data_IF_714446016201
#
_entry.id   IF_714446016201
#
_cell.length_a   1.000
_cell.length_b   1.000
_cell.length_c   1.000
_cell.angle_alpha   90.00
_cell.angle_beta   90.00
_cell.angle_gamma   90.00
#
_symmetry.space_group_name_H-M   'P 1'
#
loop_
_entity.id
_entity.type
_entity.pdbx_description
1 polymer ?
#
# COMPACT_ATOMS: atom_id res chain seq x y z
N UNK A 1 12.52 22.80 21.42
CA UNK A 1 11.70 21.32 20.76
C UNK A 1 11.51 21.85 19.11
N UNK A 2 11.87 20.69 18.32
CA UNK A 2 11.30 21.37 17.18
C UNK A 2 9.92 20.46 16.64
N UNK A 3 8.72 21.36 16.48
CA UNK A 3 7.38 20.60 15.97
C UNK A 3 7.15 20.44 14.80
N UNK A 4 7.05 19.39 14.01
CA UNK A 4 6.69 18.91 12.85
C UNK A 4 5.34 18.40 12.68
N UNK A 5 4.36 18.89 11.27
CA UNK A 5 3.19 18.62 11.30
C UNK A 5 3.23 17.45 9.71
N UNK A 6 2.63 16.78 9.77
CA UNK A 6 2.54 15.74 8.85
C UNK A 6 0.26 16.06 8.34
N UNK A 7 0.06 15.86 6.83
CA UNK A 7 -0.83 16.72 6.17
C UNK A 7 -1.01 14.99 5.42
N UNK A 8 -2.50 14.16 6.45
CA UNK A 8 -2.79 13.28 5.46
C UNK A 8 -2.21 11.70 7.01
N UNK A 9 -3.79 11.45 7.11
CA UNK A 9 -3.28 10.26 8.53
C UNK A 9 -4.07 8.93 7.67
N UNK A 10 -3.43 8.74 6.53
CA UNK A 10 -3.19 7.69 5.50
C UNK A 10 -1.74 6.87 5.99
N UNK A 11 -1.56 5.46 5.92
CA UNK A 11 -0.25 4.84 6.48
C UNK A 11 0.93 5.24 5.87
N UNK A 12 1.07 6.25 4.36
CA UNK A 12 2.32 7.00 4.53
C UNK A 12 2.14 8.07 5.46
N UNK A 13 1.39 8.69 5.64
CA UNK A 13 1.50 9.68 6.79
C UNK A 13 1.53 9.24 8.44
N UNK A 14 1.18 8.31 8.81
CA UNK A 14 1.14 7.68 9.85
C UNK A 14 3.24 6.80 10.28
N UNK A 15 3.21 6.21 9.10
CA UNK A 15 4.50 5.91 8.95
C UNK A 15 5.62 6.87 8.50
N UNK A 16 5.49 8.20 7.87
CA UNK A 16 6.36 9.50 8.05
C UNK A 16 6.22 9.95 9.85
N UNK A 17 5.33 10.19 10.22
CA UNK A 17 5.37 10.52 11.59
C UNK A 17 6.13 9.66 12.38
N UNK A 18 6.21 8.39 12.54
CA UNK A 18 6.95 7.51 13.11
C UNK A 18 7.94 7.67 12.46
N UNK A 19 8.30 7.96 11.24
CA UNK A 19 10.02 7.60 11.44
C UNK A 19 10.73 9.05 11.40
N UNK A 20 9.96 10.16 11.76
CA UNK A 20 10.15 11.26 12.18
C UNK A 20 10.63 11.06 13.93
N UNK A 21 9.64 10.91 14.71
CA UNK A 21 10.15 10.33 16.38
C UNK A 21 10.92 9.48 16.12
N UNK A 22 10.94 8.31 15.31
CA UNK A 22 11.87 7.50 15.53
C UNK A 22 13.28 8.12 15.52
N UNK A 23 13.75 9.06 14.63
CA UNK A 23 15.27 9.76 13.70
C UNK A 23 14.92 10.98 14.76
N UNK A 24 14.35 11.61 15.49
CA UNK A 24 14.27 13.10 16.32
C UNK A 24 13.34 12.75 17.34
N UNK A 25 13.78 12.07 18.14
CA UNK A 25 12.78 11.58 19.74
C UNK A 25 12.82 13.01 20.17
N UNK A 26 13.34 14.11 20.35
CA UNK A 26 12.76 15.58 21.14
C UNK A 26 12.07 16.20 20.01
N UNK A 27 11.88 15.82 19.11
CA UNK A 27 10.47 16.31 18.20
C UNK A 27 9.16 15.93 18.75
N UNK A 28 8.22 17.12 18.62
CA UNK A 28 6.85 16.65 18.81
C UNK A 28 6.02 16.42 17.19
N UNK A 29 5.47 15.97 16.57
CA UNK A 29 4.67 15.37 15.47
C UNK A 29 3.19 15.75 15.14
N UNK A 30 2.40 16.33 14.56
CA UNK A 30 1.59 16.43 14.44
C UNK A 30 1.00 16.35 13.50
N UNK A 31 -0.15 14.71 13.35
CA UNK A 31 -0.64 14.31 12.34
C UNK A 31 -1.67 15.35 11.85
N UNK A 32 -2.42 15.57 10.95
CA UNK A 32 -3.87 15.89 10.46
C UNK A 32 -4.26 15.26 9.60
N UNK A 33 -5.99 15.22 9.46
CA UNK A 33 -6.59 14.50 8.28
C UNK A 33 -7.91 14.76 8.70
N UNK A 34 -8.43 15.40 7.46
CA UNK A 34 -9.71 15.64 6.86
C UNK A 34 -10.80 14.88 7.55
N UNK A 35 -10.75 13.85 7.47
CA UNK A 35 -11.56 12.71 7.85
C UNK A 35 -11.64 12.59 9.12
N UNK A 36 -12.37 12.23 10.14
CA UNK A 36 -13.58 11.71 11.10
C UNK A 36 -12.63 10.54 11.47
N UNK A 37 -12.23 9.89 10.92
CA UNK A 37 -11.23 8.31 11.14
C UNK A 37 -10.29 8.32 10.33
N UNK A 38 -9.04 7.65 10.97
CA UNK A 38 -7.82 7.44 10.10
C UNK A 38 -8.33 6.15 8.76
N UNK A 39 -7.46 6.51 7.83
CA UNK A 39 -7.85 5.32 6.49
C UNK A 39 -9.33 4.99 5.91
N UNK A 40 -9.96 6.19 6.06
CA UNK A 40 -11.04 6.43 5.27
C UNK A 40 -11.26 6.45 3.72
N UNK A 41 -10.00 6.60 3.27
CA UNK A 41 -9.71 6.50 1.87
C UNK A 41 -8.54 5.49 1.20
N UNK A 42 -7.95 5.74 0.53
CA UNK A 42 -7.03 4.13 0.08
C UNK A 42 -6.56 2.99 0.87
N UNK A 43 -5.81 3.57 2.28
CA UNK A 43 -5.22 3.02 2.92
C UNK A 43 -6.06 2.06 3.40
N UNK A 44 -7.44 2.25 3.73
CA UNK A 44 -8.63 1.25 4.62
C UNK A 44 -9.12 0.79 3.27
N UNK A 45 -9.13 0.91 2.02
CA UNK A 45 -9.63 0.19 0.66
C UNK A 45 -8.70 0.06 -0.03
N UNK A 46 -8.07 -1.02 -0.12
CA UNK A 46 -7.53 -1.96 -0.58
C UNK A 46 -7.54 -3.75 -0.14
N UNK A 47 -6.82 -3.81 -0.90
CA UNK A 47 -6.59 -5.78 -1.12
C UNK A 47 -6.07 -6.35 0.04
N UNK A 48 -5.27 -5.47 1.00
CA UNK A 48 -4.88 -5.64 1.93
C UNK A 48 -3.40 -6.46 1.46
N UNK A 49 -2.84 -7.00 0.40
CA UNK A 49 -1.40 -7.28 0.10
C UNK A 49 -0.08 -6.98 0.23
N UNK A 50 0.50 -7.55 0.72
CA UNK A 50 1.77 -7.40 1.03
C UNK A 50 2.54 -7.87 -0.37
N UNK A 51 2.95 -6.57 -1.57
CA UNK A 51 3.64 -7.25 -2.81
C UNK A 51 5.38 -6.96 -2.40
N UNK A 52 6.14 -8.26 -2.84
CA UNK A 52 7.19 -8.87 -2.59
C UNK A 52 7.90 -7.59 -4.18
N UNK A 53 7.47 -7.35 -5.06
CA UNK A 53 8.13 -6.53 -6.08
C UNK A 53 7.90 -7.50 -7.78
N UNK A 54 7.32 -8.51 -7.75
CA UNK A 54 7.31 -8.94 -8.84
C UNK A 54 7.54 -8.19 -9.95
N UNK A 55 6.39 -7.67 -10.04
CA UNK A 55 6.16 -7.27 -11.52
C UNK A 55 6.91 -5.39 -11.74
N UNK A 56 7.87 -5.17 -11.01
CA UNK A 56 8.46 -3.73 -11.04
C UNK A 56 9.84 -3.71 -11.54
N UNK A 57 9.50 -2.73 -12.21
CA UNK A 57 11.32 -2.76 -13.11
C UNK A 57 12.46 -2.61 -12.36
N UNK A 58 13.27 -3.27 -12.73
CA UNK A 58 14.61 -3.60 -11.79
C UNK A 58 15.04 -2.31 -11.62
N UNK A 59 15.61 -2.21 -10.52
CA UNK A 59 16.29 -0.85 -10.03
C UNK A 59 15.67 0.29 -9.78
N UNK A 60 13.91 0.65 -10.31
CA UNK A 60 13.14 1.41 -9.59
C UNK A 60 12.97 1.68 -8.49
N UNK A 61 12.31 2.63 -7.64
CA UNK A 61 12.02 3.03 -6.40
C UNK A 61 10.61 2.05 -6.57
N UNK A 62 10.00 1.91 -6.61
CA UNK A 62 8.71 0.82 -7.01
C UNK A 62 9.28 -0.20 -6.42
N UNK A 63 10.31 -1.01 -7.41
CA UNK A 63 10.72 -1.94 -7.26
C UNK A 63 11.77 -2.35 -5.51
N UNK A 64 12.63 -1.52 -5.22
CA UNK A 64 13.04 -1.47 -4.15
C UNK A 64 12.45 -1.16 -2.86
N UNK A 65 11.57 -0.13 -2.82
CA UNK A 65 10.30 0.51 -2.27
C UNK A 65 9.63 -1.19 -1.89
N UNK A 66 9.30 -1.79 -2.79
CA UNK A 66 8.33 -3.02 -2.37
C UNK A 66 8.95 -4.12 -1.59
N UNK A 67 10.25 -4.20 -2.11
CA UNK A 67 10.99 -5.37 -1.07
C UNK A 67 11.68 -4.79 -0.12
N UNK A 68 12.28 -4.15 0.17
CA UNK A 68 12.49 -3.20 1.58
C UNK A 68 11.21 -3.14 2.40
N UNK A 69 9.75 -2.65 1.96
CA UNK A 69 8.31 -2.46 2.33
C UNK A 69 7.88 -3.66 2.64
N UNK A 70 7.88 -4.79 2.52
CA UNK A 70 7.63 -5.86 2.42
C UNK A 70 8.31 -6.38 4.02
N UNK A 71 9.40 -6.72 3.89
CA UNK A 71 10.44 -6.73 4.93
C UNK A 71 10.21 -6.02 6.81
N UNK A 72 9.98 -4.91 6.13
CA UNK A 72 9.75 -3.69 7.31
C UNK A 72 8.50 -4.05 7.33
N UNK A 73 7.54 -4.14 6.83
CA UNK A 73 6.11 -4.22 7.39
C UNK A 73 5.73 -5.77 7.77
N UNK A 74 6.71 -6.48 7.63
CA UNK A 74 6.50 -8.19 8.31
C UNK A 74 6.45 -7.78 9.31
N UNK A 75 8.38 -7.60 9.70
CA UNK A 75 9.03 -7.12 10.97
C UNK A 75 7.88 -6.54 11.94
N UNK A 76 7.13 -5.25 11.26
CA UNK A 76 6.18 -4.48 11.94
C UNK A 76 5.22 -5.23 12.79
N UNK A 77 4.60 -6.13 11.70
CA UNK A 77 3.33 -6.77 12.34
C UNK A 77 3.81 -7.90 12.76
N UNK A 78 4.69 -8.28 13.20
CA UNK A 78 5.44 -9.39 14.34
C UNK A 78 5.71 -8.66 15.43
N UNK A 79 6.60 -7.66 15.55
CA UNK A 79 6.81 -6.89 16.70
C UNK A 79 5.34 -6.49 17.52
N UNK A 80 4.61 -6.14 16.51
CA UNK A 80 3.11 -5.48 17.17
C UNK A 80 1.86 -6.61 17.26
N UNK A 81 2.32 -7.73 16.88
CA UNK A 81 0.99 -8.91 16.75
C UNK A 81 0.11 -8.90 16.20
N UNK A 82 0.01 -8.11 14.84
CA UNK A 82 -0.26 -7.43 13.81
C UNK A 82 -1.03 -8.96 13.01
N UNK A 83 -1.98 -9.17 12.47
CA UNK A 83 -2.44 -10.22 11.90
C UNK A 83 -1.87 -10.34 9.95
N UNK A 84 -1.42 -10.99 9.83
CA UNK A 84 -0.18 -10.94 8.53
C UNK A 84 -0.03 -12.82 8.37
N UNK A 85 -0.18 -12.84 7.00
CA UNK A 85 0.67 -14.27 6.61
C UNK A 85 1.10 -13.81 5.06
N UNK A 86 2.21 -14.25 5.39
CA UNK A 86 2.91 -14.84 3.57
C UNK A 86 2.54 -15.91 3.22
N UNK A 87 1.36 -16.05 2.60
CA UNK A 87 0.76 -16.98 2.05
C UNK A 87 1.38 -17.00 0.62
N UNK A 88 2.05 -16.47 0.11
CA UNK A 88 2.64 -16.68 -1.28
C UNK A 88 1.33 -16.27 -2.42
N UNK A 89 1.79 -15.89 -3.62
CA UNK A 89 0.93 -15.69 -4.89
C UNK A 89 1.66 -16.53 -5.83
N UNK A 90 -0.02 -17.07 -6.04
CA UNK A 90 0.21 -17.99 -8.11
C UNK A 90 0.01 -16.98 -8.97
N UNK A 91 1.00 -16.65 -9.84
CA UNK A 91 0.83 -16.31 -11.41
C UNK A 91 0.65 -17.00 -11.81
N UNK A 92 -0.63 -16.99 -13.05
CA UNK A 92 -1.10 -17.98 -13.79
C UNK A 92 -1.15 -17.65 -15.33
N UNK A 93 -0.58 -18.50 -16.13
CA UNK A 93 -0.40 -18.17 -17.57
C UNK A 93 -1.74 -18.87 -18.26
N UNK A 94 -2.53 -18.20 -19.25
CA UNK A 94 -4.08 -19.36 -19.18
C UNK A 94 -3.71 -19.65 -21.15
N UNK A 95 -2.37 -18.64 -21.65
CA UNK A 95 -1.76 -18.94 -23.04
C UNK A 95 -0.69 -19.28 -23.36
N UNK A 96 -0.19 -19.35 -24.74
CA UNK A 96 1.70 -19.45 -24.94
C UNK A 96 2.07 -17.98 -24.91
N UNK A 97 1.39 -16.99 -24.77
CA UNK A 97 1.61 -15.72 -25.22
C UNK A 97 2.10 -15.18 -23.63
N UNK A 98 1.39 -15.55 -22.46
CA UNK A 98 1.41 -15.05 -21.37
C UNK A 98 2.26 -15.90 -20.40
N UNK A 99 2.93 -17.51 -21.50
CA UNK A 99 3.68 -18.52 -20.71
C UNK A 99 4.88 -17.75 -20.62
N UNK A 100 5.19 -17.13 -22.28
CA UNK A 100 6.46 -15.84 -21.99
C UNK A 100 6.47 -14.82 -21.22
N UNK A 101 5.34 -14.36 -21.00
CA UNK A 101 5.27 -12.60 -20.72
C UNK A 101 5.71 -13.52 -18.40
N UNK A 102 5.45 -14.77 -17.96
CA UNK A 102 5.54 -15.48 -17.15
C UNK A 102 6.95 -15.95 -16.83
N UNK A 103 7.79 -16.03 -17.62
CA UNK A 103 9.17 -16.19 -17.61
C UNK A 103 9.97 -14.91 -17.65
N UNK A 104 9.47 -14.30 -18.25
CA UNK A 104 10.19 -12.35 -17.89
C UNK A 104 9.64 -12.21 -16.46
N UNK A 105 8.91 -12.50 -15.98
CA UNK A 105 8.42 -12.02 -14.65
C UNK A 105 9.07 -12.91 -13.84
N UNK A 106 9.64 -13.72 -13.85
CA UNK A 106 10.44 -14.71 -12.96
C UNK A 106 11.80 -14.20 -13.28
N UNK A 107 12.10 -13.73 -14.24
CA UNK A 107 13.69 -13.10 -14.67
C UNK A 107 13.09 -11.68 -13.41
N UNK A 108 12.44 -11.08 -13.82
CA UNK A 108 12.45 -9.53 -13.58
C UNK A 108 12.03 -9.83 -11.81
N UNK A 109 11.72 -10.76 -11.25
CA UNK A 109 11.64 -10.87 -9.71
C UNK A 109 13.00 -11.26 -9.10
N UNK A 110 13.92 -11.96 -9.85
CA UNK A 110 14.92 -12.26 -9.41
C UNK A 110 16.04 -11.69 -9.72
N UNK A 111 16.05 -10.36 -10.19
CA UNK A 111 16.48 -9.31 -10.52
C UNK A 111 16.56 -8.03 -9.52
N UNK A 112 15.01 -7.82 -9.06
CA UNK A 112 14.72 -7.41 -7.81
C UNK A 112 14.94 -7.81 -6.55
N UNK A 113 15.55 -9.08 -6.44
CA UNK A 113 16.45 -9.91 -5.28
C UNK A 113 14.99 -10.96 -4.47
N UNK A 114 14.07 -11.23 -5.28
CA UNK A 114 12.94 -12.20 -4.66
C UNK A 114 13.65 -13.40 -4.29
N UNK A 115 13.33 -13.98 -3.50
CA UNK A 115 13.81 -15.66 -3.26
C UNK A 115 12.62 -16.90 -3.95
N UNK A 116 13.60 -17.77 -3.85
CA UNK A 116 12.35 -19.02 -4.18
C UNK A 116 11.41 -18.83 -5.16
N UNK A 117 11.32 -18.36 -5.70
CA UNK A 117 10.49 -18.14 -6.96
C UNK A 117 10.80 -19.79 -7.54
N UNK A 118 9.32 -20.23 -7.54
CA UNK A 118 9.56 -21.78 -8.59
C UNK A 118 8.33 -21.96 -9.22
N UNK A 119 8.90 -22.37 -10.60
CA UNK A 119 7.39 -22.89 -11.60
C UNK A 119 6.91 -24.05 -11.53
N UNK A 120 5.46 -24.24 -10.90
CA UNK A 120 5.01 -25.22 -10.57
C UNK A 120 4.87 -26.31 -11.19
N UNK A 121 4.81 -27.39 -11.04
CA UNK A 121 4.12 -28.63 -12.36
C UNK A 121 2.96 -28.70 -12.28
N UNK A 122 2.09 -28.98 -13.12
CA UNK A 122 0.02 -29.40 -12.54
C UNK A 122 0.07 -29.72 -11.33
N UNK A 123 1.10 -31.26 -10.92
CA UNK A 123 0.60 -31.77 -9.93
C UNK A 123 1.04 -30.67 -8.49
N UNK A 124 2.18 -30.05 -8.63
CA UNK A 124 2.00 -28.94 -7.69
C UNK A 124 0.85 -27.77 -7.34
N UNK A 125 0.41 -27.28 -8.67
CA UNK A 125 -0.46 -26.37 -8.86
C UNK A 125 -1.87 -27.58 -8.60
N UNK A 126 -2.20 -28.46 -8.42
CA UNK A 126 -2.98 -29.23 -8.39
C UNK A 126 -3.69 -29.25 -6.62
N UNK A 127 -2.22 -29.67 -5.95
CA UNK A 127 -2.33 -29.93 -4.81
C UNK A 127 -2.49 -28.95 -3.99
N UNK A 128 -2.32 -27.19 -4.58
CA UNK A 128 -2.36 -26.25 -3.93
C UNK A 128 -3.26 -25.57 -4.00
N UNK A 129 -3.67 -25.70 -5.01
CA UNK A 129 -4.92 -24.81 -6.00
C UNK A 129 -5.69 -26.07 -7.46
N UNK A 130 -6.44 -26.65 -6.63
CA UNK A 130 -7.16 -27.55 -7.17
C UNK A 130 -8.08 -27.10 -8.36
N UNK A 131 -9.03 -26.07 -8.17
CA UNK A 131 -9.82 -25.65 -9.02
C UNK A 131 -9.29 -24.20 -10.46
N UNK A 132 -7.54 -24.24 -10.02
CA UNK A 132 -7.23 -23.27 -11.11
C UNK A 132 -6.40 -24.48 -11.99
N UNK A 133 -6.71 -23.68 -13.51
CA UNK A 133 -6.48 -24.02 -14.39
C UNK A 133 -5.43 -23.23 -15.30
N UNK A 134 -4.09 -23.20 -15.46
CA UNK A 134 -3.26 -22.69 -16.35
C UNK A 134 -2.26 -23.91 -17.34
N UNK A 135 -1.87 -23.32 -18.17
CA UNK A 135 -0.68 -24.03 -18.80
C UNK A 135 0.78 -23.97 -18.33
N UNK A 136 1.09 -22.35 -17.58
CA UNK A 136 2.14 -22.62 -16.72
C UNK A 136 1.65 -21.55 -15.71
N UNK A 137 2.53 -21.99 -14.10
CA UNK A 137 1.90 -21.02 -13.27
C UNK A 137 3.68 -20.87 -12.36
N UNK A 138 3.60 -19.35 -11.72
CA UNK A 138 4.98 -19.17 -11.14
C UNK A 138 4.65 -18.89 -10.09
N UNK A 139 4.63 -19.59 -8.53
CA UNK A 139 4.65 -19.48 -7.33
C UNK A 139 5.51 -18.59 -6.65
N UNK A 140 4.97 -17.63 -6.12
CA UNK A 140 5.84 -15.95 -5.66
C UNK A 140 5.43 -16.26 -3.97
N UNK A 141 6.65 -16.92 -3.14
CA UNK A 141 6.53 -17.20 -1.72
C UNK A 141 6.83 -16.39 -0.88
N UNK A 142 7.26 -15.06 -1.05
CA UNK A 142 7.13 -13.97 -0.39
C UNK A 142 6.49 -12.97 -0.71
N UNK A 143 5.20 -13.65 -1.08
CA UNK A 143 4.05 -12.53 -1.10
C UNK A 143 3.00 -12.68 0.39
N UNK A 144 2.57 -11.85 0.24
CA UNK A 144 1.32 -12.11 1.61
C UNK A 144 0.17 -10.98 1.77
N UNK A 145 -0.27 -10.86 3.09
CA UNK A 145 -1.22 -10.54 3.64
C UNK A 145 -1.74 -10.08 4.53
N UNK A 146 -2.23 -8.75 5.23
CA UNK A 146 -2.39 -8.01 6.53
C UNK A 146 -3.48 -7.35 6.70
N UNK A 147 -3.60 -6.75 7.74
CA UNK A 147 -4.57 -5.91 8.37
C UNK A 147 -4.15 -4.46 8.51
N UNK A 148 -4.25 -3.81 7.07
CA UNK A 148 -3.78 -2.27 7.25
C UNK A 148 -3.96 -1.46 7.86
N UNK A 149 -5.93 -2.11 8.74
CA UNK A 149 -6.39 -0.94 9.48
C UNK A 149 -5.73 -1.10 10.54
N UNK A 150 -5.20 -2.21 10.75
CA UNK A 150 -5.17 -2.77 12.56
C UNK A 150 -3.34 -2.23 12.56
N UNK A 151 -2.35 -2.32 11.33
CA UNK A 151 -1.43 -1.51 10.96
C UNK A 151 -1.60 0.41 11.38
N UNK A 152 -2.02 0.35 10.90
CA UNK A 152 -2.68 2.12 10.71
C UNK A 152 -3.03 3.04 12.49
N UNK A 153 -3.90 1.64 13.10
CA UNK A 153 -4.73 1.93 14.54
C UNK A 153 -3.44 1.54 15.56
N UNK A 154 -1.81 0.72 15.43
CA UNK A 154 -1.01 0.57 16.04
C UNK A 154 -0.49 1.72 16.04
N UNK A 155 0.24 2.09 14.32
CA UNK A 155 1.05 3.07 14.01
C UNK A 155 0.80 4.40 14.97
N UNK A 156 -0.90 4.78 14.72
CA UNK A 156 -1.69 5.42 15.46
C UNK A 156 -1.48 5.73 17.10
N UNK A 157 -1.57 4.72 17.80
CA UNK A 157 -1.00 4.41 18.93
C UNK A 157 0.25 4.55 19.56
N UNK A 158 1.14 4.62 18.77
CA UNK A 158 2.60 4.28 18.63
C UNK A 158 2.88 5.78 19.12
N UNK A 159 2.16 6.90 17.76
CA UNK A 159 2.61 8.23 18.00
C UNK A 159 1.89 9.54 18.93
N UNK A 160 1.15 8.62 19.51
CA UNK A 160 0.35 9.16 20.73
C UNK A 160 1.60 9.11 21.88
N UNK A 161 1.84 7.49 22.14
CA UNK A 161 2.74 7.09 23.21
C UNK A 161 3.89 8.16 23.25
N UNK A 162 4.41 8.18 21.99
CA UNK A 162 5.59 9.11 21.87
C UNK A 162 5.50 10.73 21.73
N UNK A 163 4.38 11.02 22.78
CA UNK A 163 3.89 12.98 22.96
C UNK A 163 3.35 13.28 21.55
N UNK A 164 3.23 12.66 20.27
CA UNK A 164 2.65 13.04 18.92
C UNK A 164 1.06 12.89 18.98
N UNK A 165 0.73 14.18 18.57
CA UNK A 165 -0.84 14.53 18.32
C UNK A 165 -1.38 14.09 16.77
N UNK A 166 -2.26 13.77 16.88
CA UNK A 166 -3.47 13.12 15.76
C UNK A 166 -4.64 13.64 15.54
N UNK A 167 -4.91 14.80 14.73
CA UNK A 167 -5.81 16.05 14.53
C UNK A 167 -6.74 15.42 13.90
N UNK A 168 -7.79 14.97 13.64
CA UNK A 168 -8.75 14.89 13.20
C UNK A 168 -10.11 15.65 12.78
N UNK A 169 -10.61 15.18 11.50
CA UNK A 169 -11.79 16.32 11.01
C UNK A 169 -10.92 17.81 11.09
N UNK A 170 -9.79 17.50 10.28
CA UNK A 170 -9.23 19.05 10.63
C UNK A 170 -9.00 19.20 9.01
N UNK A 171 -9.11 20.08 8.09
CA UNK A 171 -8.87 19.97 6.61
C UNK A 171 -7.97 21.06 6.71
N UNK A 172 -6.42 20.89 6.00
CA UNK A 172 -5.72 21.82 6.19
C UNK A 172 -6.02 22.80 4.89
N UNK A 173 -6.17 24.56 4.99
CA UNK A 173 -6.78 24.87 4.15
C UNK A 173 -5.55 25.66 3.02
N UNK A 174 -4.35 26.30 4.41
CA UNK A 174 -3.59 27.42 3.61
C UNK A 174 -2.04 26.85 4.15
N UNK A 175 -1.29 26.92 3.86
CA UNK A 175 -0.12 27.18 4.39
C UNK A 175 0.55 28.79 3.74
N UNK A 176 1.74 29.17 4.68
CA UNK A 176 2.13 30.17 4.86
C UNK A 176 3.78 29.94 5.63
N UNK A 177 4.72 30.87 4.71
CA UNK A 177 5.76 30.92 5.48
C UNK A 177 5.72 32.10 6.58
N UNK A 178 5.86 32.08 7.47
CA UNK A 178 6.55 33.06 8.74
C UNK A 178 7.61 33.64 9.76
N UNK A 179 8.67 33.91 10.00
CA UNK A 179 9.79 34.18 10.82
C UNK A 179 10.20 32.75 10.77
N UNK A 180 10.52 32.29 9.18
CA UNK A 180 11.80 30.84 9.81
C UNK A 180 10.95 30.00 9.85
N UNK A 181 9.20 29.59 10.24
CA UNK A 181 8.31 28.76 10.66
C UNK A 181 7.65 28.67 9.22
N UNK A 182 6.63 27.59 9.31
CA UNK A 182 5.44 27.36 8.65
C UNK A 182 4.16 26.62 9.58
N UNK A 183 3.50 28.45 8.85
CA UNK A 183 2.13 28.02 9.53
C UNK A 183 0.97 27.72 8.74
N UNK A 184 0.47 26.65 8.82
CA UNK A 184 -1.05 26.22 8.06
C UNK A 184 -2.11 26.47 9.42
N UNK A 185 -3.22 26.27 8.36
CA UNK A 185 -4.58 26.63 9.25
C UNK A 185 -6.06 25.86 8.54
N UNK A 186 -6.46 25.57 9.55
CA UNK A 186 -7.82 24.86 8.80
C UNK A 186 -9.07 26.09 8.57
N UNK A 187 -10.20 26.20 8.92
CA UNK A 187 -11.49 27.35 8.98
C UNK A 187 -11.11 28.18 9.94
N UNK A 188 -10.66 27.39 11.02
CA UNK A 188 -11.11 28.05 12.82
C UNK A 188 -9.36 28.06 13.18
N UNK A 189 -8.78 27.40 12.97
CA UNK A 189 -7.50 27.52 13.87
C UNK A 189 -6.35 27.63 13.40
N UNK A 190 -5.10 28.17 13.24
CA UNK A 190 -3.35 27.96 12.82
C UNK A 190 -2.76 27.08 13.56
N UNK A 191 -1.91 26.85 13.46
CA UNK A 191 -1.05 25.90 13.69
C UNK A 191 0.92 26.26 13.12
N UNK A 192 1.69 26.48 13.92
CA UNK A 192 3.00 27.26 14.10
C UNK A 192 3.77 25.60 13.68
N UNK A 193 5.05 25.31 12.70
CA UNK A 193 5.66 24.56 12.49
C UNK A 193 7.15 24.72 12.26
N UNK A 194 8.13 23.83 12.20
CA UNK A 194 9.43 23.91 11.93
C UNK A 194 9.00 23.21 10.90
N UNK A 195 8.48 22.62 9.99
CA UNK A 195 8.73 21.73 9.32
C UNK A 195 7.48 21.21 8.98
N UNK A 196 6.97 20.62 7.22
CA UNK A 196 5.73 20.09 7.23
C UNK A 196 5.87 19.23 5.71
N UNK A 197 5.71 18.05 6.54
CA UNK A 197 5.16 16.64 5.52
C UNK A 197 3.82 16.72 4.32
N UNK A 198 3.79 16.64 3.82
CA UNK A 198 2.40 16.67 2.57
C UNK A 198 2.35 14.76 2.53
N UNK A 199 1.23 13.90 2.87
CA UNK A 199 1.19 12.52 2.64
C UNK A 199 -0.53 12.87 2.17
N UNK A 200 -1.04 13.53 1.10
CA UNK A 200 -2.01 14.03 0.62
C UNK A 200 -2.86 12.71 -0.17
N UNK A 201 -2.48 11.40 -0.40
CA UNK A 201 -2.98 10.81 -1.06
C UNK A 201 -2.93 11.39 -2.68
N UNK A 202 -4.31 11.22 -3.26
CA UNK A 202 -4.55 11.44 -4.61
C UNK A 202 -5.12 12.93 -4.44
N UNK A 203 -5.01 13.55 -3.66
CA UNK A 203 -4.72 15.38 -3.68
C UNK A 203 -3.61 15.57 -3.38
N UNK A 204 -2.08 14.91 -3.51
CA UNK A 204 -0.60 15.36 -3.29
C UNK A 204 -0.54 16.66 -4.23
N UNK A 205 -0.79 16.65 -5.53
CA UNK A 205 -0.93 17.31 -6.40
C UNK A 205 -1.68 18.82 -6.73
N UNK A 206 -2.27 18.13 -5.93
CA UNK A 206 -3.68 19.74 -5.78
C UNK A 206 -3.01 20.36 -4.69
N UNK A 207 -3.03 19.81 -3.28
CA UNK A 207 -2.58 20.17 -2.29
C UNK A 207 -0.96 20.90 -1.89
N UNK A 208 -0.24 20.87 -2.94
CA UNK A 208 0.69 21.21 -3.26
C UNK A 208 0.63 22.46 -3.77
N UNK A 209 0.19 22.90 -4.90
CA UNK A 209 -0.65 23.72 -5.55
C UNK A 209 -0.87 24.79 -4.53
N UNK A 210 -1.88 24.17 -3.59
CA UNK A 210 -3.12 24.62 -2.88
C UNK A 210 -2.18 25.64 -1.90
N UNK A 211 -1.59 24.87 -1.53
CA UNK A 211 -0.81 25.20 -0.37
C UNK A 211 0.73 25.99 -0.87
N UNK A 212 0.85 25.56 -1.62
CA UNK A 212 2.83 26.68 -2.35
C UNK A 212 2.43 27.54 -3.45
N UNK A 213 1.12 27.89 -3.58
CA UNK A 213 1.03 28.29 -5.07
C UNK A 213 1.87 28.22 -6.25
N UNK A 214 2.82 27.26 -5.62
CA UNK A 214 3.54 26.36 -6.93
C UNK A 214 2.58 25.61 -7.75
N UNK A 215 3.48 25.48 -9.52
CA UNK A 215 2.83 24.34 -10.20
C UNK A 215 3.25 22.74 -9.78
N UNK A 216 2.58 21.87 -9.72
CA UNK A 216 2.93 21.08 -9.11
C UNK A 216 3.69 20.20 -10.33
N UNK A 217 5.49 19.18 -9.97
CA UNK A 217 5.82 18.74 -10.77
C UNK A 217 5.21 17.52 -11.52
N UNK A 218 4.28 16.84 -11.41
CA UNK A 218 3.29 15.61 -11.18
C UNK A 218 1.84 16.14 -11.24
N UNK A 219 0.92 15.07 -12.14
CA UNK A 219 0.18 15.33 -11.82
C UNK A 219 -0.80 13.96 -11.34
N UNK A 220 -2.08 13.99 -10.57
CA UNK A 220 -2.50 12.70 -10.46
C UNK A 220 -3.64 12.57 -11.08
N UNK A 221 -3.70 11.32 -11.46
CA UNK A 221 -4.46 10.83 -12.27
C UNK A 221 -5.68 9.56 -11.52
N UNK A 222 -6.90 9.50 -11.13
CA UNK A 222 -7.00 8.67 -10.11
C UNK A 222 -7.52 7.64 -11.06
N UNK A 223 -7.94 6.41 -10.62
CA UNK A 223 -8.75 5.29 -11.22
C UNK A 223 -9.41 4.77 -9.91
N UNK A 224 -10.29 4.11 -10.11
CA UNK A 224 -11.22 3.48 -8.82
C UNK A 224 -11.03 2.25 -9.80
N UNK A 225 -10.86 1.50 -8.68
CA UNK A 225 -11.44 0.15 -8.71
C UNK A 225 -12.11 -0.85 -7.85
N UNK A 226 -13.02 -1.61 -8.65
CA UNK A 226 -14.43 -1.96 -7.57
C UNK A 226 -13.91 -3.70 -7.55
N UNK A 227 -14.02 -4.04 -6.35
CA UNK A 227 -14.38 -5.75 -5.74
C UNK A 227 -15.73 -6.16 -5.90
N UNK A 228 -15.48 -7.59 -6.23
CA UNK A 228 -16.24 -8.85 -5.61
C UNK A 228 -16.23 -9.08 -4.93
N UNK A 229 -17.22 -9.09 -3.05
CA UNK A 229 -17.37 -10.69 -1.98
C UNK A 229 -17.29 -11.58 -2.87
N UNK A 230 -16.80 -12.91 -2.58
CA UNK A 230 -17.32 -14.39 -2.75
C UNK A 230 -18.28 -14.49 -1.38
N UNK A 231 -19.61 -15.25 -2.27
CA UNK A 231 -20.69 -15.56 -1.26
C UNK A 231 -19.63 -16.62 -0.32
N UNK A 232 -20.29 -17.41 0.69
CA UNK A 232 -19.71 -18.36 1.47
C UNK A 232 -19.42 -19.23 1.33
N UNK A 233 -20.22 -19.94 0.08
CA UNK A 233 -20.08 -21.10 -0.42
C UNK A 233 -19.32 -21.43 -1.54
N UNK A 234 -18.51 -20.21 -2.30
CA UNK A 234 -17.97 -19.99 -3.12
C UNK A 234 -16.24 -19.67 -2.60
N UNK A 235 -16.16 -19.84 -1.37
CA UNK A 235 -15.21 -19.27 -0.49
C UNK A 235 -14.03 -20.73 -0.33
N UNK A 236 -14.27 -21.59 -1.16
CA UNK A 236 -13.52 -22.96 -1.16
C UNK A 236 -12.77 -22.93 -2.36
N UNK A 237 -13.28 -21.79 -3.88
CA UNK A 237 -12.53 -22.29 -5.10
C UNK A 237 -11.49 -22.13 -5.04
N UNK A 238 -10.36 -21.23 -3.76
CA UNK A 238 -9.05 -21.04 -4.42
C UNK A 238 -8.51 -20.59 -2.52
N UNK A 239 -6.89 -20.76 -2.17
CA UNK A 239 -6.78 -20.54 -1.11
C UNK A 239 -5.97 -19.70 -0.82
N UNK A 240 -4.96 -19.37 -2.15
CA UNK A 240 -4.19 -18.13 -1.82
C UNK A 240 -4.34 -17.20 -2.78
N UNK A 241 -3.27 -15.98 -3.29
CA UNK A 241 -3.24 -14.99 -4.22
C UNK A 241 -3.28 -15.80 -5.18
N UNK A 242 -4.00 -15.24 -6.25
CA UNK A 242 -4.28 -16.11 -8.00
C UNK A 242 -4.26 -14.69 -8.53
N UNK A 243 -3.12 -14.57 -9.42
CA UNK A 243 -3.18 -13.53 -10.42
C UNK A 243 -2.99 -13.72 -11.91
N UNK A 244 -3.23 -13.28 -12.90
CA UNK A 244 -3.49 -13.56 -13.95
C UNK A 244 -1.83 -12.78 -14.47
N UNK A 245 -1.12 -12.73 -15.29
CA UNK A 245 -0.19 -13.01 -16.19
C UNK A 245 -0.81 -11.14 -16.60
N UNK A 246 -0.04 -10.24 -16.42
CA UNK A 246 -0.56 -8.87 -16.84
C UNK A 246 -0.79 -8.47 -18.28
N UNK A 247 -1.67 -8.05 -18.25
CA UNK A 247 -1.55 -7.99 -20.04
C UNK A 247 -0.91 -6.46 -20.41
N UNK A 248 0.35 -6.66 -21.09
CA UNK A 248 1.22 -5.33 -21.82
C UNK A 248 0.39 -4.05 -22.00
N UNK A 249 -1.00 -4.26 -22.51
CA UNK A 249 -1.53 -3.00 -23.07
C UNK A 249 -1.86 -2.24 -21.91
N UNK A 250 -2.94 -3.42 -21.31
CA UNK A 250 -3.17 -2.83 -19.74
C UNK A 250 -2.55 -3.47 -18.65
N UNK A 251 -1.57 -2.74 -17.68
CA UNK A 251 -0.54 -3.32 -17.53
C UNK A 251 -1.10 -3.13 -15.65
N UNK A 252 -1.89 -2.22 -15.61
CA UNK A 252 -2.88 -1.98 -14.47
C UNK A 252 -4.10 -2.80 -14.20
N UNK A 253 -4.80 -3.55 -15.53
CA UNK A 253 -5.80 -3.98 -15.22
C UNK A 253 -5.47 -5.30 -15.29
N UNK A 254 -5.99 -5.89 -13.40
CA UNK A 254 -5.88 -7.19 -13.19
C UNK A 254 -6.92 -8.24 -12.78
N UNK A 255 -8.10 -8.56 -13.07
CA UNK A 255 -8.68 -9.26 -11.59
C UNK A 255 -8.55 -10.24 -11.16
N UNK A 256 -7.74 -10.26 -9.85
CA UNK A 256 -7.19 -11.08 -8.82
C UNK A 256 -8.43 -12.02 -8.30
N UNK A 257 -8.16 -13.05 -7.80
CA UNK A 257 -8.56 -13.61 -6.96
C UNK A 257 -7.54 -13.44 -5.55
N UNK A 258 -8.08 -12.64 -4.84
CA UNK A 258 -7.70 -12.15 -3.46
C UNK A 258 -8.14 -13.20 -1.85
N UNK A 259 -7.94 -13.54 -1.04
CA UNK A 259 -7.60 -14.01 0.33
C UNK A 259 -7.49 -13.24 0.83
N UNK A 260 -8.26 -12.55 1.71
CA UNK A 260 -7.67 -11.41 2.80
C UNK A 260 -7.71 -12.06 4.24
N UNK A 261 -6.97 -11.25 5.25
CA UNK A 261 -6.55 -11.20 6.19
C UNK A 261 -7.99 -12.47 7.22
N UNK A 262 -8.33 -11.70 7.18
CA UNK A 262 -10.31 -11.88 7.87
C UNK A 262 -10.51 -13.38 7.18
N UNK A 263 -10.12 -13.63 6.13
CA UNK A 263 -10.60 -15.31 5.84
C UNK A 263 -12.10 -15.23 4.41
N UNK A 264 -12.21 -13.74 4.43
CA UNK A 264 -12.93 -13.08 3.42
C UNK A 264 -12.12 -13.42 2.16
N UNK A 265 -13.25 -13.44 0.77
CA UNK A 265 -12.21 -13.80 -0.64
C UNK A 265 -13.12 -12.63 -1.78
N UNK A 266 -12.59 -12.28 -2.06
CA UNK A 266 -12.86 -11.21 -3.34
C UNK A 266 -11.72 -11.09 -4.48
N UNK A 267 -12.87 -10.78 -5.66
CA UNK A 267 -12.17 -11.13 -6.96
C UNK A 267 -11.80 -9.01 -7.38
N UNK A 268 -11.14 -9.18 -8.07
CA UNK A 268 -10.82 -7.66 -8.66
C UNK A 268 -9.47 -7.18 -8.17
N UNK A 269 -8.81 -6.10 -8.34
CA UNK A 269 -10.04 -4.85 -9.15
C UNK A 269 -10.03 -4.89 -10.44
N UNK A 270 -11.34 -4.47 -10.51
CA UNK A 270 -11.10 -3.37 -12.11
C UNK A 270 -10.69 -2.31 -12.39
N UNK A 271 -10.90 -1.35 -13.24
CA UNK A 271 -10.40 0.01 -13.96
C UNK A 271 -10.98 0.66 -14.38
N UNK A 272 -11.53 1.79 -13.52
CA UNK A 272 -12.61 2.78 -13.80
C UNK A 272 -11.96 3.94 -13.72
N UNK A 273 -11.90 4.72 -14.82
CA UNK A 273 -11.90 6.67 -14.69
C UNK A 273 -12.83 7.12 -13.63
N UNK A 274 -11.77 7.56 -12.56
CA UNK A 274 -12.52 8.24 -11.12
C UNK A 274 -12.91 10.12 -11.39
#
# INVERSE_FOLDING_TARGET
MKKIGVIGGGIIGLATALKIQNKFPHSKVFVFDKESKLGEHQSGRNSGVLHCGLYYEPGSLKAKLAVSGIQQMTKFCNEHKISHDICGKIVVASNFIEEKYLDNLALRGKKNGLKNLKFLTNSDLNTREPNVNAIKSLLVPEEGIVDYKMVMHTMAKIIKKKNGEIILSTKINKCRNLNNKVIISDSKNEWEFDLIFSCAGLYSDRNYKNLTGEKPLLKIIPFRGEYLMLKPEAKKLFNHLIYPVPDPIYPFLGVHFTRLINGEKEVGPNAVFA
#
